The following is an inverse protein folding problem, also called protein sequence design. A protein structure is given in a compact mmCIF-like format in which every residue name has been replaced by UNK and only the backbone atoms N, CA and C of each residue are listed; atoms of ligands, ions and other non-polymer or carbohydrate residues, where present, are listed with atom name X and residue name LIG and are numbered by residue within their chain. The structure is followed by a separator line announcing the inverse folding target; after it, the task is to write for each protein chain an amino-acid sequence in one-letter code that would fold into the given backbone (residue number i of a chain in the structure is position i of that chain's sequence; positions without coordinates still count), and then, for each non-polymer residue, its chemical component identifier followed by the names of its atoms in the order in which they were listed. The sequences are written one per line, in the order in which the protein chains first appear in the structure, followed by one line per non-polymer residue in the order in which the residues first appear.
data_IF_014616684094
#
_entry.id   IF_014616684094
#
_cell.length_a   1.000
_cell.length_b   1.000
_cell.length_c   1.000
_cell.angle_alpha   90.00
_cell.angle_beta   90.00
_cell.angle_gamma   90.00
#
_symmetry.space_group_name_H-M   'P 1'
#
loop_
_entity.id
_entity.type
_entity.pdbx_description
1 polymer ?
#
# COMPACT_ATOMS: atom_id res chain seq x y z
N UNK A 1 12.67 -8.46 -9.42
CA UNK A 1 12.34 -9.43 -8.23
C UNK A 1 12.37 -10.78 -8.99
N UNK A 2 13.60 -12.27 -8.66
CA UNK A 2 13.74 -12.65 -9.05
C UNK A 2 12.38 -13.70 -7.94
N UNK A 3 12.11 -14.76 -8.75
CA UNK A 3 10.97 -15.58 -8.04
C UNK A 3 11.49 -16.21 -6.46
N UNK A 4 13.33 -16.63 -6.47
CA UNK A 4 13.34 -17.08 -5.15
C UNK A 4 13.61 -15.85 -4.10
N UNK A 5 13.97 -14.20 -4.72
CA UNK A 5 13.94 -13.35 -3.81
C UNK A 5 12.47 -13.27 -3.02
N UNK A 6 11.48 -13.32 -3.24
CA UNK A 6 10.18 -13.20 -3.15
C UNK A 6 9.62 -13.97 -1.97
N UNK A 7 9.95 -15.53 -2.03
CA UNK A 7 10.70 -16.15 -0.90
C UNK A 7 11.19 -16.54 -0.10
N UNK A 8 12.41 -16.14 0.09
CA UNK A 8 13.29 -15.30 0.72
C UNK A 8 12.55 -14.57 1.90
N UNK A 9 12.16 -13.12 0.66
CA UNK A 9 11.93 -12.10 1.86
C UNK A 9 10.93 -12.84 2.88
N UNK A 10 9.42 -13.43 2.56
CA UNK A 10 8.20 -13.85 3.21
C UNK A 10 8.86 -14.46 4.37
N UNK A 11 9.71 -15.35 4.27
CA UNK A 11 10.32 -16.46 5.29
C UNK A 11 11.38 -15.39 6.19
N UNK A 12 11.41 -14.18 5.95
CA UNK A 12 12.34 -14.28 7.14
C UNK A 12 11.48 -12.61 7.50
N UNK A 13 10.07 -12.78 7.18
CA UNK A 13 9.12 -11.90 7.59
C UNK A 13 8.54 -12.18 9.22
N UNK A 14 8.28 -10.97 10.08
CA UNK A 14 7.32 -11.69 11.33
C UNK A 14 6.25 -12.00 11.02
N UNK A 15 5.38 -12.44 12.02
CA UNK A 15 4.10 -12.76 11.57
C UNK A 15 3.20 -11.42 11.46
N UNK A 16 3.88 -10.76 12.38
CA UNK A 16 2.95 -8.83 12.40
C UNK A 16 2.96 -8.53 10.95
N UNK A 17 4.57 -8.59 10.39
CA UNK A 17 4.74 -8.05 9.10
C UNK A 17 3.77 -8.39 8.04
N UNK A 18 3.74 -10.40 8.15
CA UNK A 18 2.77 -10.65 7.17
C UNK A 18 1.13 -9.94 7.56
N UNK A 19 0.66 -9.96 8.69
CA UNK A 19 -0.84 -9.73 9.19
C UNK A 19 -0.61 -8.16 8.71
N UNK A 20 0.28 -7.59 8.58
CA UNK A 20 0.59 -5.77 8.07
C UNK A 20 0.55 -5.83 6.65
N UNK A 21 0.91 -6.86 6.01
CA UNK A 21 0.86 -6.93 4.79
C UNK A 21 -0.18 -6.83 3.69
N UNK A 22 -1.03 -7.97 4.32
CA UNK A 22 -2.67 -8.43 3.80
C UNK A 22 -3.45 -7.32 3.84
N UNK A 23 -3.15 -6.37 4.96
CA UNK A 23 -4.17 -5.30 5.02
C UNK A 23 -4.31 -4.25 4.81
N UNK A 24 -4.81 -3.36 4.13
CA UNK A 24 -4.80 -1.96 4.04
C UNK A 24 -4.76 -0.73 5.34
N UNK A 25 -4.46 0.68 4.92
CA UNK A 25 -4.26 1.28 5.84
C UNK A 25 -5.46 2.09 6.60
N UNK A 26 -6.55 1.39 5.88
CA UNK A 26 -7.34 2.42 6.00
C UNK A 26 -8.01 3.30 3.94
N UNK A 27 -9.14 3.97 4.93
CA UNK A 27 -10.09 4.39 3.44
C UNK A 27 -9.02 6.03 3.77
N UNK A 28 -7.86 5.98 2.83
CA UNK A 28 -7.33 7.59 2.78
C UNK A 28 -7.99 8.89 2.69
N UNK A 29 -7.99 9.83 4.05
CA UNK A 29 -8.75 10.65 3.97
C UNK A 29 -10.29 10.42 4.43
N UNK A 30 -10.38 9.53 5.12
CA UNK A 30 -11.86 9.00 5.68
C UNK A 30 -11.39 8.76 7.23
N UNK A 31 -12.37 8.85 7.82
CA UNK A 31 -12.42 8.42 9.54
C UNK A 31 -11.46 8.47 10.42
N UNK A 32 -10.57 9.98 10.26
CA UNK A 32 -9.49 9.85 10.80
C UNK A 32 -8.10 9.32 10.35
N UNK A 33 -8.49 8.78 8.93
CA UNK A 33 -7.13 8.10 8.74
C UNK A 33 -6.37 9.24 7.44
N UNK A 34 -5.24 9.36 7.58
CA UNK A 34 -4.39 10.49 6.60
C UNK A 34 -4.53 10.44 5.45
N UNK A 35 -4.87 11.10 4.83
CA UNK A 35 -4.77 11.43 3.38
C UNK A 35 -3.34 10.39 2.75
N UNK A 36 -3.64 9.85 1.11
CA UNK A 36 -2.82 9.38 0.58
C UNK A 36 -1.73 10.69 0.75
N UNK A 37 -0.94 9.63 -0.41
CA UNK A 37 0.66 10.31 -0.86
C UNK A 37 -0.35 10.96 -2.18
N UNK A 38 -0.73 9.97 -2.68
CA UNK A 38 -1.89 10.49 -4.10
C UNK A 38 -3.38 10.79 -3.59
N UNK A 39 -3.76 12.05 -3.32
CA UNK A 39 -5.12 12.67 -3.05
C UNK A 39 -6.09 12.32 -3.82
N UNK A 40 -7.15 11.86 -3.33
CA UNK A 40 -8.55 10.78 -3.54
C UNK A 40 -7.68 9.56 -4.06
N UNK A 41 -6.32 9.16 -4.25
CA UNK A 41 -6.66 7.31 -4.11
C UNK A 41 -7.91 6.87 -2.93
N UNK A 42 -8.14 5.33 -4.02
CA UNK A 42 -8.69 4.26 -2.59
C UNK A 42 -7.98 4.05 -2.02
N UNK A 43 -6.65 3.27 -1.69
CA UNK A 43 -6.41 2.71 -0.47
C UNK A 43 -4.62 3.09 -0.89
N UNK A 44 -4.23 2.52 0.55
CA UNK A 44 -1.85 1.50 0.55
C UNK A 44 -2.70 0.53 1.28
N UNK A 45 -1.46 0.46 0.81
CA UNK A 45 -0.36 -0.88 1.55
C UNK A 45 0.32 0.14 2.46
N UNK A 46 0.21 -1.28 3.96
CA UNK A 46 1.53 -0.69 4.90
C UNK A 46 2.78 -1.08 4.23
N UNK A 47 3.92 0.01 4.23
CA UNK A 47 5.42 -0.17 3.87
C UNK A 47 5.92 -1.64 5.18
N UNK A 48 6.97 -1.89 4.45
CA UNK A 48 8.03 -2.91 5.54
C UNK A 48 8.94 -2.58 5.24
N UNK A 49 9.44 -1.36 6.03
CA UNK A 49 10.64 -0.73 5.98
C UNK A 49 12.05 -1.31 5.86
N UNK A 50 11.97 -2.33 6.72
CA UNK A 50 13.36 -3.72 7.19
C UNK A 50 13.31 -4.31 5.95
N UNK A 51 12.54 -4.64 4.97
CA UNK A 51 12.91 -5.04 3.91
C UNK A 51 13.08 -4.00 2.39
N UNK A 52 12.90 -3.01 2.89
CA UNK A 52 12.63 -1.87 1.97
C UNK A 52 11.50 -1.94 1.11
N UNK A 53 10.46 -2.60 1.45
CA UNK A 53 9.19 -2.44 0.68
C UNK A 53 8.38 -1.26 1.24
N UNK A 54 8.18 -0.41 -0.13
CA UNK A 54 7.32 0.70 0.14
C UNK A 54 5.80 0.35 0.08
N UNK A 55 5.19 1.19 1.00
CA UNK A 55 3.45 1.25 0.96
C UNK A 55 3.26 1.53 -0.96
N UNK A 56 2.50 -0.01 -1.68
CA UNK A 56 1.59 1.24 -2.98
C UNK A 56 0.72 1.57 -2.46
N UNK A 57 0.07 2.38 -4.02
CA UNK A 57 -0.57 3.03 -3.59
C UNK A 57 -1.86 2.84 -4.94
N UNK A 58 -3.07 2.48 -4.48
CA UNK A 58 -4.10 2.06 -5.21
C UNK A 58 -5.69 3.08 -5.80
N UNK A 59 -6.06 3.21 -7.05
CA UNK A 59 -6.45 4.30 -7.16
C UNK A 59 -7.35 3.77 -8.10
N UNK A 60 -9.03 3.90 -8.14
CA UNK A 60 -9.53 3.91 -9.57
C UNK A 60 -9.43 4.77 -10.36
N UNK A 61 -10.51 4.61 -11.44
CA UNK A 61 -11.29 3.16 -11.83
C UNK A 61 -10.92 3.27 -13.81
N UNK A 62 -12.20 2.35 -14.41
CA UNK A 62 -12.20 1.96 -15.69
C UNK A 62 -12.17 3.26 -16.86
N UNK A 63 -12.40 4.18 -16.10
CA UNK A 63 -13.00 5.27 -17.03
C UNK A 63 -11.76 6.73 -17.28
N UNK A 64 -10.91 6.08 -16.18
CA UNK A 64 -9.45 6.79 -16.38
C UNK A 64 -9.03 7.09 -14.91
N UNK A 65 -7.82 7.12 -14.52
CA UNK A 65 -7.65 7.65 -13.35
C UNK A 65 -8.24 8.64 -12.27
N UNK A 66 -8.72 8.21 -11.19
CA UNK A 66 -9.81 8.86 -10.31
C UNK A 66 -8.84 9.21 -9.05
N UNK A 67 -8.04 10.16 -8.88
CA UNK A 67 -7.75 11.05 -7.93
C UNK A 67 -8.02 12.53 -8.41
N UNK A 68 -7.56 12.81 -7.17
CA UNK A 68 -8.18 14.70 -7.18
C UNK A 68 -6.99 15.22 -7.91
N UNK A 69 -7.60 15.74 -8.96
CA UNK A 69 -6.62 17.14 -10.15
C UNK A 69 -6.11 17.88 -9.56
N UNK A 70 -5.07 18.40 -9.64
CA UNK A 70 -4.57 20.16 -9.84
C UNK A 70 -5.23 20.45 -10.89
N UNK A 71 -5.76 21.85 -10.69
CA UNK A 71 -6.13 22.14 -11.93
C UNK A 71 -5.52 23.94 -12.04
#
# INVERSE_FOLDING_TARGET
MKIGEIDKTISEMTLEEKACFVVGVGIPGMFGNPPSRVPGAAGETRSIERFGIPSAVFADGPAGLRINPIR
#
